data_IF_779733211621
#
_entry.id   IF_779733211621
#
_cell.length_a   1.000
_cell.length_b   1.000
_cell.length_c   1.000
_cell.angle_alpha   90.00
_cell.angle_beta   90.00
_cell.angle_gamma   90.00
#
_symmetry.space_group_name_H-M   'P 1'
#
loop_
_entity.id
_entity.type
_entity.pdbx_description
1 polymer ?
#
# COMPACT_ATOMS: atom_id res chain seq x y z
N UNK A 1 1.59 86.80 47.35
CA UNK A 1 0.30 86.61 46.35
C UNK A 1 0.07 85.18 45.41
N UNK A 2 -0.71 84.52 45.20
CA UNK A 2 -0.97 82.73 44.92
C UNK A 2 -0.64 83.76 43.54
N UNK A 3 -0.69 82.55 42.50
CA UNK A 3 -1.88 82.02 42.12
C UNK A 3 -1.37 80.59 41.05
N UNK A 4 -2.01 79.62 41.22
CA UNK A 4 -1.80 78.05 39.88
C UNK A 4 -0.80 77.53 39.25
N UNK A 5 -0.48 76.34 39.31
CA UNK A 5 -1.36 75.25 38.90
C UNK A 5 -0.70 74.19 38.75
N UNK A 6 -0.20 72.93 40.11
CA UNK A 6 -0.92 71.76 40.13
C UNK A 6 -0.35 70.54 39.48
N UNK A 7 0.35 69.95 40.07
CA UNK A 7 0.73 67.93 39.97
C UNK A 7 0.84 67.27 38.45
N UNK A 8 1.58 66.59 38.57
CA UNK A 8 1.90 65.59 39.83
C UNK A 8 3.33 64.76 39.57
N UNK A 9 3.96 64.80 40.79
CA UNK A 9 5.09 63.76 40.36
C UNK A 9 4.92 62.29 41.53
N UNK A 10 5.06 60.90 41.18
CA UNK A 10 5.77 60.31 42.02
C UNK A 10 4.73 58.69 41.49
N UNK A 11 5.77 57.90 41.46
CA UNK A 11 5.36 56.46 41.75
C UNK A 11 6.13 56.27 43.37
N UNK A 12 5.75 55.75 44.34
CA UNK A 12 6.30 54.12 43.92
C UNK A 12 5.28 53.14 45.07
N UNK A 13 5.84 51.98 44.50
CA UNK A 13 6.28 50.83 45.34
C UNK A 13 4.72 49.69 45.38
N UNK A 14 4.78 48.34 44.88
CA UNK A 14 4.69 47.30 45.49
C UNK A 14 3.73 46.59 46.44
N UNK A 15 2.57 45.88 46.28
CA UNK A 15 1.49 45.09 46.52
C UNK A 15 0.90 43.85 46.00
N UNK A 16 1.11 42.61 46.77
CA UNK A 16 1.34 41.51 46.19
C UNK A 16 -0.54 41.69 46.19
N UNK A 17 -0.90 40.87 44.89
CA UNK A 17 -2.61 40.71 44.82
C UNK A 17 -2.70 39.35 43.63
N UNK A 18 -2.83 38.07 44.44
CA UNK A 18 -4.00 37.20 43.85
C UNK A 18 -4.90 37.75 43.39
N UNK A 19 -5.18 37.77 41.61
CA UNK A 19 -7.01 37.74 41.10
C UNK A 19 -7.30 37.40 40.19
N UNK A 20 -7.69 36.23 40.13
CA UNK A 20 -8.60 35.56 39.22
C UNK A 20 -8.78 36.40 37.93
N UNK A 21 -8.37 35.86 37.04
CA UNK A 21 -9.38 36.33 35.72
C UNK A 21 -10.21 35.68 35.29
N UNK A 22 -11.34 36.14 36.37
CA UNK A 22 -12.92 35.41 35.77
C UNK A 22 -13.54 36.49 34.33
N UNK A 23 -14.14 35.12 33.73
CA UNK A 23 -14.95 35.22 32.63
C UNK A 23 -15.82 36.39 32.23
N UNK A 24 -15.45 37.32 31.25
CA UNK A 24 -16.90 37.33 29.93
C UNK A 24 -16.09 37.97 28.53
N UNK A 25 -16.45 37.49 27.94
CA UNK A 25 -16.77 37.23 26.92
C UNK A 25 -17.86 36.57 26.14
N UNK A 26 -19.40 36.80 26.09
CA UNK A 26 -20.04 35.80 25.79
C UNK A 26 -20.65 35.97 24.09
N UNK A 27 -19.68 36.39 23.31
CA UNK A 27 -19.69 36.07 22.22
C UNK A 27 -18.82 34.85 21.47
N UNK A 28 -18.15 34.52 22.25
CA UNK A 28 -17.28 33.12 21.47
C UNK A 28 -17.31 31.91 22.08
N UNK A 29 -17.95 31.45 21.67
CA UNK A 29 -17.66 29.56 22.51
C UNK A 29 -16.52 29.76 22.68
N UNK A 30 -16.27 29.21 24.11
CA UNK A 30 -14.65 29.01 24.35
C UNK A 30 -14.34 27.51 23.76
N UNK A 31 -13.34 28.11 22.54
CA UNK A 31 -12.85 26.61 21.66
C UNK A 31 -12.40 25.42 22.43
N UNK A 32 -11.89 25.84 23.69
CA UNK A 32 -11.30 24.60 24.92
C UNK A 32 -12.95 24.02 25.02
N UNK A 33 -13.72 25.10 25.55
CA UNK A 33 -15.48 24.40 26.07
C UNK A 33 -15.92 23.46 24.75
N UNK A 34 -15.82 23.71 23.18
CA UNK A 34 -16.05 23.11 22.01
C UNK A 34 -15.15 21.51 22.28
N UNK A 35 -13.89 22.14 22.70
CA UNK A 35 -12.89 20.54 22.31
C UNK A 35 -13.35 19.63 23.14
N UNK A 36 -13.96 19.80 24.45
CA UNK A 36 -14.20 19.32 25.56
C UNK A 36 -15.83 18.89 25.48
N UNK A 37 -16.34 19.62 25.25
CA UNK A 37 -17.82 18.95 24.85
C UNK A 37 -17.60 17.93 23.42
N UNK A 38 -17.06 18.05 22.65
CA UNK A 38 -16.56 16.97 21.66
C UNK A 38 -15.71 15.93 21.98
N UNK A 39 -14.68 15.88 22.57
CA UNK A 39 -13.68 15.00 22.79
C UNK A 39 -13.39 14.43 24.19
N UNK A 40 -14.56 15.22 25.01
CA UNK A 40 -14.43 14.54 26.59
C UNK A 40 -13.32 15.60 27.06
N UNK A 41 -13.40 15.56 29.10
CA UNK A 41 -13.11 16.23 29.92
C UNK A 41 -11.14 16.66 30.15
N UNK A 42 -11.26 15.36 29.02
CA UNK A 42 -9.24 15.58 29.49
C UNK A 42 -8.84 16.35 28.40
N UNK A 43 -9.54 16.78 27.34
CA UNK A 43 -9.25 18.37 26.87
C UNK A 43 -9.18 19.65 27.44
N UNK A 44 -9.70 19.68 29.15
CA UNK A 44 -9.71 20.59 29.29
C UNK A 44 -8.35 20.99 29.87
N UNK A 45 -7.49 20.15 30.15
CA UNK A 45 -5.80 20.71 30.26
C UNK A 45 -5.38 20.91 29.10
N UNK A 46 -4.58 22.34 29.19
CA UNK A 46 -3.68 22.98 28.01
C UNK A 46 -2.76 21.99 27.57
N UNK A 47 -1.72 21.23 28.58
CA UNK A 47 -1.12 20.28 28.34
C UNK A 47 -1.29 19.09 27.20
N UNK A 48 -3.06 18.97 27.66
CA UNK A 48 -3.30 17.66 26.82
C UNK A 48 -3.89 18.37 25.16
N UNK A 49 -4.09 19.43 25.23
CA UNK A 49 -4.21 20.27 23.64
C UNK A 49 -3.31 20.24 23.14
N UNK A 50 -1.81 21.09 23.89
CA UNK A 50 -0.86 21.27 23.17
C UNK A 50 -0.51 20.19 22.63
N UNK A 51 0.09 18.35 23.28
CA UNK A 51 0.21 17.48 22.82
C UNK A 51 -0.07 16.94 22.01
N UNK A 52 -1.56 16.64 21.73
CA UNK A 52 -2.38 16.58 20.78
C UNK A 52 -2.25 17.75 19.44
N UNK A 53 -2.13 18.61 20.16
CA UNK A 53 -1.61 20.03 18.36
C UNK A 53 -0.02 19.34 18.25
N UNK A 54 0.90 18.87 18.67
CA UNK A 54 2.22 18.39 18.70
C UNK A 54 1.73 17.32 17.43
N UNK A 55 0.91 16.14 18.06
CA UNK A 55 1.17 14.73 17.35
C UNK A 55 0.75 15.30 15.61
N UNK A 56 -1.02 16.21 16.03
CA UNK A 56 -1.62 16.10 14.94
C UNK A 56 -0.56 16.82 13.65
N UNK A 57 -0.27 18.20 14.00
CA UNK A 57 0.79 18.71 13.07
C UNK A 57 1.94 17.72 12.73
N UNK A 58 2.44 17.04 13.75
CA UNK A 58 3.64 15.97 12.73
C UNK A 58 2.97 15.19 12.30
N UNK A 59 1.97 14.63 12.42
CA UNK A 59 1.14 13.69 11.19
C UNK A 59 0.63 14.41 9.70
N UNK A 60 0.30 15.54 9.87
CA UNK A 60 -0.10 16.43 8.73
C UNK A 60 1.74 16.69 7.65
N UNK A 61 2.20 16.89 9.04
CA UNK A 61 3.45 16.98 8.15
C UNK A 61 4.21 15.74 7.59
N UNK A 62 3.75 14.53 7.72
CA UNK A 62 3.74 12.95 7.34
C UNK A 62 3.15 12.73 6.35
N UNK A 63 1.81 13.14 6.65
CA UNK A 63 1.14 13.35 5.34
C UNK A 63 1.40 14.10 3.91
N UNK A 64 1.50 14.93 4.21
CA UNK A 64 2.09 16.01 3.14
C UNK A 64 3.31 15.46 2.42
N UNK A 65 4.24 15.10 3.48
CA UNK A 65 5.75 14.52 2.73
C UNK A 65 4.87 13.15 1.61
N UNK A 66 4.13 12.16 2.55
CA UNK A 66 3.88 11.10 1.56
C UNK A 66 3.22 11.96 0.35
N UNK A 67 2.32 12.54 0.11
CA UNK A 67 1.71 13.35 -0.93
C UNK A 67 2.96 13.51 -2.22
N UNK A 68 3.63 14.38 -1.42
CA UNK A 68 4.38 14.76 -2.24
C UNK A 68 5.51 13.84 -2.78
N UNK A 69 5.77 12.51 -1.95
CA UNK A 69 6.59 11.17 -2.66
C UNK A 69 5.59 10.54 -4.07
N UNK A 70 4.60 10.14 -3.56
CA UNK A 70 3.27 10.21 -4.21
C UNK A 70 3.15 10.60 -5.54
N UNK A 71 3.04 11.98 -5.41
CA UNK A 71 3.44 13.04 -6.36
C UNK A 71 4.57 12.94 -7.38
N UNK A 72 5.61 12.63 -7.09
CA UNK A 72 6.76 13.01 -7.79
C UNK A 72 7.16 11.29 -8.11
N UNK A 73 6.24 10.55 -7.80
CA UNK A 73 6.24 9.09 -8.13
C UNK A 73 5.18 8.68 -9.48
N UNK A 74 4.01 9.53 -9.41
CA UNK A 74 3.18 9.46 -10.64
C UNK A 74 3.88 9.93 -11.53
N UNK A 75 4.74 11.45 -11.65
CA UNK A 75 5.23 12.07 -12.66
C UNK A 75 6.43 11.22 -13.05
N UNK A 76 7.42 10.63 -12.52
CA UNK A 76 8.29 10.04 -13.08
C UNK A 76 7.40 8.61 -13.85
N UNK A 77 6.17 8.10 -13.39
CA UNK A 77 5.96 6.99 -14.24
C UNK A 77 4.90 8.12 -15.69
N UNK A 78 4.28 9.00 -15.69
CA UNK A 78 3.96 9.66 -16.72
C UNK A 78 5.22 9.92 -17.88
N UNK A 79 6.07 10.37 -17.25
CA UNK A 79 7.41 10.90 -18.05
C UNK A 79 8.02 9.66 -18.77
N UNK A 80 7.89 8.47 -17.72
CA UNK A 80 8.85 7.42 -19.00
C UNK A 80 7.80 6.42 -19.80
N UNK A 81 6.29 6.66 -19.61
CA UNK A 81 5.25 6.36 -19.90
C UNK A 81 5.01 7.67 -21.91
N UNK A 82 5.68 8.72 -21.57
CA UNK A 82 6.15 9.75 -22.44
C UNK A 82 6.92 9.13 -23.63
N UNK A 83 7.88 8.64 -22.49
CA UNK A 83 9.24 8.25 -23.31
C UNK A 83 9.11 7.34 -24.13
N UNK A 84 8.52 6.30 -23.21
CA UNK A 84 8.28 5.00 -24.30
C UNK A 84 7.20 5.32 -25.70
N UNK A 85 6.11 5.74 -25.41
CA UNK A 85 5.21 6.41 -26.42
C UNK A 85 6.53 7.30 -27.54
N UNK A 86 7.05 7.76 -27.00
CA UNK A 86 8.02 9.23 -28.18
C UNK A 86 8.65 7.85 -29.02
N UNK A 87 9.24 6.93 -28.50
CA UNK A 87 10.55 5.89 -28.80
C UNK A 87 9.40 4.80 -29.99
N UNK A 88 8.25 4.57 -29.40
CA UNK A 88 7.16 4.10 -30.28
C UNK A 88 6.69 4.77 -31.61
N UNK A 89 6.26 5.55 -31.44
CA UNK A 89 6.07 6.58 -32.22
C UNK A 89 7.51 6.82 -33.35
N UNK A 90 8.69 7.05 -32.83
CA UNK A 90 10.15 6.88 -33.89
C UNK A 90 10.32 5.71 -34.56
N UNK A 91 9.88 4.44 -33.94
CA UNK A 91 10.39 3.11 -34.22
C UNK A 91 9.31 2.60 -35.84
N UNK A 92 8.14 3.72 -35.40
CA UNK A 92 6.84 3.34 -36.44
C UNK A 92 7.47 3.82 -37.22
N UNK A 93 8.44 4.63 -37.98
CA UNK A 93 8.85 5.68 -38.79
C UNK A 93 10.45 4.45 -39.78
N UNK A 94 10.36 3.50 -40.59
CA UNK A 94 10.78 2.80 -41.59
C UNK A 94 10.17 3.48 -42.80
N UNK A 95 10.80 4.52 -43.22
CA UNK A 95 11.74 5.27 -44.00
C UNK A 95 10.45 5.66 -45.18
N UNK A 96 10.50 7.16 -45.32
CA UNK A 96 10.23 7.64 -46.52
C UNK A 96 10.94 8.58 -47.44
N UNK A 97 12.04 7.94 -48.24
CA UNK A 97 12.76 8.37 -49.26
C UNK A 97 12.17 7.59 -50.67
N UNK A 98 11.16 7.66 -50.96
CA UNK A 98 10.75 7.26 -52.43
C UNK A 98 10.38 5.83 -52.39
N UNK A 99 9.47 5.38 -53.72
CA UNK A 99 8.50 4.41 -53.76
C UNK A 99 8.44 3.22 -54.56
N UNK A 100 8.25 2.00 -54.09
CA UNK A 100 8.32 0.72 -54.78
C UNK A 100 6.94 -0.11 -54.19
N UNK A 101 6.04 -0.32 -54.89
CA UNK A 101 5.29 -1.69 -54.60
C UNK A 101 5.33 -2.77 -54.38
N UNK A 102 4.56 -3.65 -53.36
CA UNK A 102 4.35 -4.66 -52.78
C UNK A 102 3.50 -4.95 -52.14
N UNK A 103 2.39 -4.76 -51.92
CA UNK A 103 1.09 -5.45 -51.67
C UNK A 103 1.16 -6.75 -50.38
N UNK A 104 0.31 -6.31 -49.18
CA UNK A 104 -0.32 -7.03 -48.13
C UNK A 104 0.06 -8.30 -47.53
N UNK A 105 0.31 -8.18 -46.20
CA UNK A 105 -0.54 -8.98 -45.10
C UNK A 105 -0.83 -8.53 -43.77
N UNK A 106 -2.23 -8.19 -43.65
CA UNK A 106 -2.57 -7.98 -42.53
C UNK A 106 -1.80 -7.38 -41.05
N UNK A 107 -2.73 -6.72 -40.44
CA UNK A 107 -2.27 -6.73 -38.65
C UNK A 107 -2.65 -5.28 -38.46
N UNK A 108 -3.88 -4.70 -38.61
CA UNK A 108 -4.40 -3.06 -38.06
C UNK A 108 -4.56 -3.26 -36.55
N UNK A 109 -3.59 -2.56 -36.00
CA UNK A 109 -3.75 -1.74 -34.94
C UNK A 109 -4.46 -0.57 -34.71
N UNK A 110 -5.77 -0.50 -34.44
CA UNK A 110 -6.25 1.10 -34.86
C UNK A 110 -5.76 2.02 -33.64
N UNK A 111 -5.57 2.94 -34.35
CA UNK A 111 -5.11 4.11 -33.12
C UNK A 111 -6.12 4.54 -32.06
N UNK A 112 -6.06 4.30 -30.69
CA UNK A 112 -7.10 4.44 -29.69
C UNK A 112 -7.64 5.61 -29.61
N UNK A 113 -8.36 6.72 -30.65
CA UNK A 113 -8.55 7.79 -30.68
C UNK A 113 -9.93 8.14 -30.77
N UNK A 114 -10.38 8.32 -29.87
CA UNK A 114 -12.14 8.91 -30.47
C UNK A 114 -13.09 8.11 -29.75
N UNK A 115 -12.83 6.86 -29.23
CA UNK A 115 -14.06 6.13 -29.07
C UNK A 115 -14.73 6.35 -27.40
N UNK A 116 -16.26 6.69 -27.58
CA UNK A 116 -16.87 6.75 -26.36
C UNK A 116 -17.00 5.66 -25.46
N UNK A 117 -16.49 4.78 -26.05
CA UNK A 117 -16.71 3.52 -25.43
C UNK A 117 -14.58 3.11 -24.65
N UNK A 118 -14.13 4.20 -24.58
CA UNK A 118 -12.81 3.52 -23.87
C UNK A 118 -13.19 3.36 -22.63
N UNK A 119 -13.61 4.00 -21.22
CA UNK A 119 -13.79 3.51 -20.12
C UNK A 119 -15.17 1.68 -20.27
N UNK A 120 -15.53 1.78 -20.97
CA UNK A 120 -16.58 0.19 -21.01
C UNK A 120 -14.77 -0.78 -21.31
N UNK A 121 -13.77 -0.44 -22.39
CA UNK A 121 -12.79 -1.16 -22.84
C UNK A 121 -12.11 -1.41 -21.50
N UNK A 122 -11.62 -0.22 -20.33
CA UNK A 122 -10.67 0.02 -19.74
C UNK A 122 -11.19 -1.33 -18.85
N UNK A 123 -12.52 -1.28 -18.03
CA UNK A 123 -13.20 -1.37 -17.14
C UNK A 123 -13.29 -3.26 -17.41
N UNK A 124 -13.76 -3.36 -18.68
CA UNK A 124 -13.57 -4.86 -18.82
C UNK A 124 -12.36 -5.26 -18.98
N UNK A 125 -11.20 -4.53 -19.29
CA UNK A 125 -9.78 -4.89 -19.45
C UNK A 125 -9.32 -4.67 -18.04
N UNK A 126 -9.65 -4.33 -16.97
CA UNK A 126 -9.40 -4.31 -15.61
C UNK A 126 -9.89 -5.77 -15.02
N UNK A 127 -11.52 -5.78 -15.21
CA UNK A 127 -12.21 -6.89 -14.58
C UNK A 127 -11.76 -8.62 -14.97
N UNK A 128 -11.20 -8.36 -16.22
CA UNK A 128 -10.26 -9.55 -17.29
C UNK A 128 -9.36 -9.76 -16.11
N UNK A 129 -8.47 -8.41 -16.11
CA UNK A 129 -6.61 -8.52 -15.29
C UNK A 129 -7.15 -9.01 -13.57
N UNK A 130 -8.43 -8.82 -13.47
CA UNK A 130 -8.48 -8.95 -11.86
C UNK A 130 -8.92 -10.36 -11.91
N UNK A 131 -9.80 -11.08 -12.61
CA UNK A 131 -10.39 -12.51 -13.10
C UNK A 131 -9.10 -13.23 -13.50
N UNK A 132 -8.21 -12.83 -13.97
CA UNK A 132 -7.38 -13.23 -14.30
C UNK A 132 -5.86 -13.58 -13.34
N UNK A 133 -6.17 -12.87 -12.25
CA UNK A 133 -5.61 -12.62 -11.07
C UNK A 133 -5.70 -13.37 -10.12
N UNK A 134 -6.66 -13.37 -9.68
CA UNK A 134 -7.65 -14.53 -8.58
C UNK A 134 -7.69 -15.67 -9.68
N UNK A 135 -7.82 -15.94 -10.24
CA UNK A 135 -7.87 -17.63 -11.34
C UNK A 135 -6.11 -17.93 -11.34
N UNK A 136 -5.15 -17.19 -10.98
CA UNK A 136 -4.42 -17.47 -10.90
C UNK A 136 -3.43 -17.76 -9.20
N UNK A 137 -3.88 -16.92 -8.50
CA UNK A 137 -4.26 -16.39 -6.76
C UNK A 137 -4.80 -18.45 -6.96
N UNK A 138 -5.64 -18.63 -6.76
CA UNK A 138 -6.48 -20.00 -6.81
C UNK A 138 -5.71 -21.42 -6.95
N UNK A 139 -5.34 -21.21 -8.31
CA UNK A 139 -4.38 -22.10 -8.69
C UNK A 139 -3.53 -22.15 -7.91
N UNK A 140 -2.55 -21.39 -7.63
CA UNK A 140 -1.40 -21.15 -7.08
C UNK A 140 -1.93 -21.80 -5.59
N UNK A 141 -2.59 -21.38 -5.06
CA UNK A 141 -3.11 -21.82 -3.82
C UNK A 141 -3.62 -23.42 -3.30
N UNK A 142 -4.35 -23.55 -4.54
CA UNK A 142 -4.72 -24.96 -4.89
C UNK A 142 -3.62 -25.87 -5.22
N UNK A 143 -2.35 -25.82 -5.67
CA UNK A 143 -0.44 -26.42 -5.98
C UNK A 143 0.04 -26.33 -4.46
N UNK A 144 0.12 -24.58 -3.87
CA UNK A 144 0.49 -24.73 -2.88
C UNK A 144 0.27 -25.84 -1.59
N UNK A 145 -0.98 -26.24 -1.49
CA UNK A 145 -1.91 -26.56 -0.49
C UNK A 145 -1.47 -28.48 -1.19
N UNK A 146 -1.87 -28.95 -2.34
CA UNK A 146 -0.91 -30.10 -2.53
C UNK A 146 0.07 -30.42 -2.15
N UNK A 147 1.46 -29.73 -2.72
CA UNK A 147 2.62 -29.69 -2.54
C UNK A 147 3.03 -29.87 -0.49
N UNK A 148 1.99 -28.97 -0.09
CA UNK A 148 2.59 -29.18 1.48
C UNK A 148 2.24 -30.51 1.98
N UNK A 149 0.50 -31.02 1.52
CA UNK A 149 0.16 -32.04 2.16
C UNK A 149 1.07 -33.39 1.10
N UNK A 150 1.83 -33.42 0.38
CA UNK A 150 2.67 -34.67 -0.13
C UNK A 150 3.76 -34.32 0.54
N UNK A 151 4.20 -32.97 0.87
CA UNK A 151 5.75 -33.14 1.87
C UNK A 151 5.85 -33.18 2.93
N UNK A 152 4.21 -32.90 3.80
CA UNK A 152 4.00 -33.59 4.41
C UNK A 152 4.18 -35.04 5.02
N UNK A 153 3.73 -35.49 3.95
CA UNK A 153 3.25 -37.19 4.04
C UNK A 153 4.50 -37.61 3.63
N UNK A 154 4.89 -37.35 2.53
CA UNK A 154 6.16 -38.43 1.77
C UNK A 154 7.68 -37.47 1.83
N UNK A 155 7.91 -36.24 2.63
CA UNK A 155 8.57 -35.95 2.58
C UNK A 155 9.42 -35.90 1.08
N UNK A 156 10.79 -36.19 1.22
CA UNK A 156 11.59 -36.26 -0.22
C UNK A 156 11.05 -37.18 -1.09
N UNK A 157 10.22 -37.99 -0.96
CA UNK A 157 9.86 -38.81 -1.71
C UNK A 157 8.44 -38.87 -2.52
N UNK A 158 7.99 -37.53 -2.52
CA UNK A 158 7.12 -37.11 -3.08
C UNK A 158 6.43 -37.04 -4.58
N UNK A 159 7.49 -36.76 -5.11
CA UNK A 159 8.03 -36.53 -6.40
C UNK A 159 8.03 -38.21 -7.11
N UNK A 160 8.51 -38.79 -6.30
CA UNK A 160 8.81 -39.80 -7.34
C UNK A 160 7.42 -40.99 -6.63
N UNK A 161 6.55 -40.57 -5.89
CA UNK A 161 5.42 -41.39 -6.03
C UNK A 161 3.73 -41.10 -6.77
N UNK A 162 4.08 -39.55 -6.59
CA UNK A 162 3.30 -38.68 -8.25
C UNK A 162 4.00 -39.52 -9.30
N UNK A 163 4.96 -39.38 -10.08
CA UNK A 163 6.05 -40.07 -10.84
C UNK A 163 5.47 -41.35 -11.11
N UNK A 164 5.43 -42.25 -9.96
CA UNK A 164 5.35 -43.56 -10.08
C UNK A 164 3.52 -43.78 -10.45
N UNK A 165 2.60 -42.86 -9.64
CA UNK A 165 0.98 -42.97 -10.32
C UNK A 165 0.51 -42.01 -11.15
N UNK A 166 1.31 -41.32 -11.87
CA UNK A 166 1.14 -41.11 -13.46
C UNK A 166 0.92 -41.91 -14.25
N UNK A 167 2.43 -42.86 -14.04
CA UNK A 167 2.75 -44.09 -15.04
C UNK A 167 1.60 -44.68 -14.68
N UNK A 168 1.48 -45.42 -13.81
CA UNK A 168 0.81 -46.51 -13.38
C UNK A 168 -1.49 -45.95 -13.94
N UNK A 169 -0.91 -44.83 -13.82
CA UNK A 169 -2.57 -44.55 -14.50
C UNK A 169 -2.47 -44.36 -16.13
N UNK A 170 -1.66 -44.15 -16.39
CA UNK A 170 -1.16 -43.89 -18.32
C UNK A 170 -1.30 -42.17 -18.14
N UNK A 171 -1.36 -41.53 -17.37
CA UNK A 171 -1.89 -40.12 -17.11
C UNK A 171 -0.55 -38.99 -17.75
N UNK A 172 -0.20 -38.04 -17.94
CA UNK A 172 0.96 -36.98 -18.06
C UNK A 172 0.93 -36.28 -16.86
N UNK A 173 2.24 -36.39 -16.57
CA UNK A 173 2.67 -35.16 -15.36
C UNK A 173 1.93 -34.02 -15.34
N UNK A 174 2.05 -33.34 -16.42
CA UNK A 174 0.87 -32.19 -17.03
C UNK A 174 -0.18 -31.81 -16.44
N UNK A 175 -1.30 -33.33 -17.08
CA UNK A 175 -2.63 -33.27 -17.18
C UNK A 175 -3.17 -34.01 -14.99
N UNK A 176 -1.74 -34.43 -14.53
CA UNK A 176 -2.09 -34.18 -12.81
C UNK A 176 -1.70 -33.05 -12.56
N UNK A 177 -0.42 -32.18 -12.74
CA UNK A 177 -0.63 -30.78 -12.67
C UNK A 177 -1.82 -29.84 -12.65
N UNK A 178 -2.57 -30.43 -13.73
CA UNK A 178 -3.77 -29.48 -14.53
C UNK A 178 -4.97 -29.64 -12.84
N UNK A 179 -5.04 -31.49 -12.73
CA UNK A 179 -5.75 -31.61 -11.63
C UNK A 179 -5.69 -31.09 -10.27
N UNK A 180 -4.20 -31.10 -9.72
CA UNK A 180 -3.86 -30.30 -8.26
C UNK A 180 -4.28 -28.92 -8.71
N UNK A 181 -4.09 -28.44 -9.66
CA UNK A 181 -4.86 -27.03 -9.80
C UNK A 181 -6.29 -26.64 -10.32
N UNK A 182 -6.86 -27.52 -10.51
CA UNK A 182 -8.32 -27.30 -10.65
C UNK A 182 -9.27 -27.72 -9.40
N UNK A 183 -8.53 -29.44 -9.40
CA UNK A 183 -9.02 -29.94 -8.03
C UNK A 183 -8.38 -30.59 -7.45
N UNK A 184 -7.47 -29.76 -5.76
CA UNK A 184 -7.06 -30.57 -5.17
C UNK A 184 -7.06 -31.71 -3.76
N UNK A 185 -8.26 -32.54 -4.33
CA UNK A 185 -9.17 -33.19 -3.68
C UNK A 185 -9.24 -34.25 -4.42
N UNK A 186 -9.42 -34.53 -5.56
CA UNK A 186 -9.28 -35.38 -7.01
C UNK A 186 -8.00 -35.99 -6.69
N UNK A 187 -7.33 -34.97 -7.20
CA UNK A 187 -5.63 -35.15 -6.77
C UNK A 187 -5.68 -36.27 -6.11
N UNK A 188 -5.74 -35.75 -5.03
CA UNK A 188 -5.38 -36.27 -3.60
C UNK A 188 -5.71 -37.92 -3.31
N UNK A 189 -7.29 -37.94 -3.95
CA UNK A 189 -8.10 -39.34 -4.26
C UNK A 189 -7.18 -40.53 -5.19
N UNK A 190 -6.76 -39.86 -6.09
CA UNK A 190 -6.19 -40.74 -6.85
C UNK A 190 -4.57 -41.32 -6.62
N UNK A 191 -4.39 -40.49 -5.46
CA UNK A 191 -2.98 -40.96 -5.32
C UNK A 191 -3.39 -41.65 -3.49
N UNK A 192 -4.61 -42.01 -3.39
CA UNK A 192 -5.15 -42.68 -2.53
C UNK A 192 -5.50 -42.41 -1.01
N UNK A 193 -5.21 -41.07 -1.14
CA UNK A 193 -4.85 -40.54 0.52
C UNK A 193 -6.09 -39.25 0.72
N UNK A 194 -6.62 -39.31 1.68
CA UNK A 194 -8.04 -38.60 2.41
C UNK A 194 -7.77 -37.40 1.95
N UNK A 195 -8.89 -36.82 1.38
CA UNK A 195 -9.36 -35.25 0.81
C UNK A 195 -8.03 -34.52 1.77
N UNK A 196 -7.43 -33.43 1.26
CA UNK A 196 -6.91 -32.43 2.26
C UNK A 196 -8.22 -31.24 2.78
N UNK A 197 -7.96 -31.82 3.94
CA UNK A 197 -8.54 -30.66 4.75
C UNK A 197 -8.23 -29.24 4.79
N UNK A 198 -9.45 -28.82 3.82
CA UNK A 198 -9.71 -26.84 3.47
C UNK A 198 -9.63 -26.53 4.58
N UNK A 199 -8.13 -25.57 5.24
CA UNK A 199 -7.74 -24.81 5.67
C UNK A 199 -8.61 -23.26 5.21
N UNK A 200 -9.55 -23.23 5.56
CA UNK A 200 -10.31 -21.63 4.98
C UNK A 200 -9.39 -20.76 6.37
N UNK A 201 -8.69 -20.29 5.42
CA UNK A 201 -7.84 -18.93 5.74
C UNK A 201 -8.68 -17.55 5.79
N UNK A 202 -10.11 -17.70 5.44
CA UNK A 202 -11.21 -17.01 6.42
C UNK A 202 -11.42 -17.01 7.82
N UNK A 203 -10.47 -16.35 8.78
CA UNK A 203 -10.79 -16.18 9.59
C UNK A 203 -9.73 -14.50 9.98
N UNK A 204 -10.22 -13.77 10.00
CA UNK A 204 -9.85 -12.97 10.80
C UNK A 204 -8.59 -12.46 11.59
N UNK A 205 -7.64 -11.61 10.60
CA UNK A 205 -7.12 -10.30 10.82
C UNK A 205 -6.22 -10.52 9.42
N UNK A 206 -6.10 -9.77 9.29
CA UNK A 206 -5.46 -8.61 7.50
C UNK A 206 -4.23 -8.59 7.94
N UNK A 207 -2.89 -9.51 9.00
CA UNK A 207 -1.58 -8.82 9.24
C UNK A 207 -0.94 -9.15 7.54
N UNK A 208 -0.91 -7.99 7.16
CA UNK A 208 -0.09 -7.72 5.93
C UNK A 208 1.48 -8.44 6.62
N UNK A 209 1.66 -9.06 7.17
CA UNK A 209 3.24 -9.55 7.45
C UNK A 209 3.67 -10.90 7.00
N UNK A 210 3.44 -10.79 5.72
CA UNK A 210 3.82 -11.70 4.76
C UNK A 210 4.26 -11.46 3.19
N UNK A 211 4.17 -10.73 2.93
CA UNK A 211 4.49 -10.65 1.25
C UNK A 211 5.78 -9.65 1.50
N UNK A 212 6.80 -10.61 1.73
CA UNK A 212 8.12 -9.57 1.98
C UNK A 212 9.23 -10.50 2.75
N UNK A 213 8.96 -11.74 3.67
CA UNK A 213 9.95 -12.22 4.23
C UNK A 213 11.29 -13.08 3.92
N UNK A 214 11.99 -11.78 2.63
CA UNK A 214 13.03 -12.40 2.14
C UNK A 214 14.25 -11.27 2.17
N UNK A 215 14.44 -11.51 4.01
CA UNK A 215 15.35 -10.35 4.59
C UNK A 215 15.25 -10.92 5.80
N UNK A 216 16.16 -12.62 6.52
CA UNK A 216 16.80 -12.15 7.90
C UNK A 216 17.15 -11.20 8.25
N UNK A 217 16.92 -10.08 7.80
CA UNK A 217 17.77 -8.44 8.09
C UNK A 217 16.49 -7.73 8.87
N UNK A 218 17.11 -6.48 9.53
CA UNK A 218 16.24 -5.36 9.83
C UNK A 218 15.73 -4.68 8.91
N UNK A 219 14.19 -4.33 9.57
CA UNK A 219 13.03 -3.40 8.60
C UNK A 219 13.66 -2.36 8.26
N UNK A 220 14.94 -1.93 7.35
CA UNK A 220 15.73 -0.47 7.38
C UNK A 220 14.83 0.76 6.35
N UNK A 221 15.42 1.76 5.81
CA UNK A 221 14.98 2.15 5.02
C UNK A 221 15.71 1.59 4.18
N UNK A 222 16.20 0.86 3.50
CA UNK A 222 16.38 0.19 2.00
C UNK A 222 15.33 -0.84 1.71
N UNK A 223 14.82 -1.68 2.85
CA UNK A 223 13.97 -2.47 2.76
C UNK A 223 12.14 -1.81 2.30
N UNK A 224 12.06 -0.55 2.81
CA UNK A 224 10.88 0.11 2.12
C UNK A 224 11.05 1.07 0.78
N UNK A 225 12.63 1.33 0.24
CA UNK A 225 13.11 1.71 -0.79
C UNK A 225 12.91 0.51 -1.59
N UNK A 226 12.77 -0.48 -1.49
CA UNK A 226 13.08 -1.77 -2.48
C UNK A 226 11.22 -2.19 -2.17
N UNK A 227 10.42 -2.04 -0.96
CA UNK A 227 9.41 -2.54 -1.61
C UNK A 227 8.27 -1.30 -2.41
N UNK A 228 8.97 0.37 -1.70
CA UNK A 228 8.59 1.40 -2.90
C UNK A 228 8.33 1.09 -4.45
N UNK A 229 9.78 0.23 -4.82
CA UNK A 229 10.21 0.32 -6.46
C UNK A 229 9.07 -1.31 -6.80
N UNK A 230 9.08 -2.17 -5.69
CA UNK A 230 8.80 -3.37 -6.54
C UNK A 230 7.13 -3.63 -6.28
N UNK A 231 6.67 -3.07 -5.42
CA UNK A 231 5.03 -2.70 -4.78
C UNK A 231 4.88 -1.66 -3.91
N UNK A 232 4.29 -0.63 -5.33
CA UNK A 232 4.10 0.48 -4.43
C UNK A 232 2.91 0.59 -4.03
N UNK A 233 2.22 -0.09 -4.05
CA UNK A 233 0.66 0.38 -3.45
C UNK A 233 0.43 -0.76 -1.99
N UNK A 234 1.51 -1.59 -2.06
CA UNK A 234 1.71 -2.01 -0.48
C UNK A 234 2.20 -1.20 -0.07
N UNK A 235 3.86 -0.42 -0.47
CA UNK A 235 4.64 0.96 0.31
C UNK A 235 3.31 1.79 0.84
N UNK A 236 2.42 2.35 0.45
CA UNK A 236 1.26 3.45 0.02
C UNK A 236 0.22 2.78 1.11
N UNK A 237 0.58 1.98 1.32
CA UNK A 237 -0.64 1.32 2.51
C UNK A 237 -0.41 1.54 3.94
N UNK A 238 -1.53 2.16 4.54
CA UNK A 238 -1.80 2.96 5.99
C UNK A 238 -1.12 1.74 7.31
N UNK A 239 -1.06 0.61 7.05
CA UNK A 239 -0.51 -0.56 7.52
C UNK A 239 0.98 -0.59 7.36
N UNK A 240 1.64 -0.61 6.19
CA UNK A 240 3.04 -0.32 5.82
C UNK A 240 3.84 0.82 6.14
N UNK A 241 2.57 2.08 6.51
CA UNK A 241 3.28 3.35 6.68
C UNK A 241 3.51 3.69 7.97
N UNK A 242 2.44 2.78 9.11
CA UNK A 242 2.74 2.94 10.23
C UNK A 242 3.65 1.73 10.96
N UNK A 243 3.58 1.03 10.28
CA UNK A 243 5.19 -0.49 10.39
C UNK A 243 6.78 0.62 10.02
N UNK A 244 6.86 1.10 9.18
CA UNK A 244 7.78 2.25 9.29
C UNK A 244 8.02 3.18 9.80
N UNK A 245 6.90 3.54 10.36
CA UNK A 245 7.33 4.57 11.21
C UNK A 245 7.38 4.24 12.79
N UNK A 246 6.99 2.63 13.30
CA UNK A 246 7.83 2.07 13.96
C UNK A 246 9.23 1.90 14.22
N UNK A 247 9.52 1.47 13.00
CA UNK A 247 10.60 0.45 12.36
C UNK A 247 11.73 1.89 12.55
N UNK A 248 11.16 3.22 12.06
CA UNK A 248 11.75 4.11 12.09
C UNK A 248 12.20 4.81 13.72
N UNK A 249 11.19 4.53 14.35
CA UNK A 249 11.16 4.97 16.03
C UNK A 249 12.26 3.75 16.54
N UNK A 250 11.94 2.52 16.38
CA UNK A 250 13.10 1.65 16.92
C UNK A 250 14.88 1.53 16.71
N UNK A 251 15.10 2.05 15.51
CA UNK A 251 15.84 2.04 15.53
C UNK A 251 16.96 3.23 14.53
N UNK A 252 16.33 4.44 15.07
CA UNK A 252 15.96 5.85 15.43
C UNK A 252 17.50 5.94 13.92
N UNK A 253 18.51 7.15 14.49
CA UNK A 253 19.39 6.84 13.47
C UNK A 253 19.73 6.26 12.36
N UNK A 254 19.92 4.58 12.99
CA UNK A 254 20.49 3.76 11.90
C UNK A 254 19.25 3.10 11.12
N UNK A 255 18.03 3.69 10.91
CA UNK A 255 17.16 3.15 9.95
C UNK A 255 18.13 3.83 8.48
N UNK A 256 18.18 5.09 8.87
CA UNK A 256 18.71 5.67 7.05
C UNK A 256 20.10 5.73 7.05
N UNK A 257 20.85 4.82 7.95
CA UNK A 257 22.25 4.33 7.80
C UNK A 257 22.44 3.35 7.56
N UNK A 258 22.23 2.90 6.24
CA UNK A 258 22.54 1.18 5.66
C UNK A 258 23.08 1.28 4.09
#
# INVERSE_FOLDING_TARGET
>A
MSIFNTQDEAQPQAGSEEHQATDTNEGQQSFVKQIVAERGETWADPEVIAKGKIEADNHIKSLEAQLAEMREDLSKQDYSAQLLKQLQDKAVDPTSANPAENTEDSGTVDPLTGDDNIEEKLASLVEKTLTDREVKATVKQNIDLVDNTLTEKYGAEANDIVAKKVKELGLTMSRMEELAAESPTAFMALLGEPAPTKINLTQGDVQSEAVGQQSGGARDWKYYQDLRRNNRSLYYNPKTQQQMMEDKQRLGDKFGNL
#
